data_IF_390154517746
#
_entry.id   IF_390154517746
#
_cell.length_a   1.000
_cell.length_b   1.000
_cell.length_c   1.000
_cell.angle_alpha   90.00
_cell.angle_beta   90.00
_cell.angle_gamma   90.00
#
_symmetry.space_group_name_H-M   'P 1'
#
loop_
_entity.id
_entity.type
_entity.pdbx_description
1 polymer ?
#
# COMPACT_ATOMS: atom_id res chain seq x y z
N UNK A 1 9.83 -4.50 -8.22
CA UNK A 1 9.31 -3.57 -6.82
C UNK A 1 10.98 -3.83 -6.01
N UNK A 2 11.89 -4.34 -6.22
CA UNK A 2 13.15 -4.10 -5.75
C UNK A 2 13.98 -2.90 -5.47
N UNK A 3 13.23 -2.47 -6.31
CA UNK A 3 14.35 -0.59 -5.98
C UNK A 3 12.88 0.11 -5.34
N UNK A 4 11.82 0.15 -4.66
CA UNK A 4 11.25 0.66 -3.80
C UNK A 4 11.76 0.67 -2.50
N UNK A 5 11.84 2.23 -2.33
CA UNK A 5 12.38 2.81 -0.91
C UNK A 5 11.64 2.98 0.28
N UNK A 6 10.65 3.57 -0.11
CA UNK A 6 9.03 3.53 0.69
C UNK A 6 8.07 3.69 0.45
N UNK A 7 6.94 3.30 1.24
CA UNK A 7 5.56 3.11 0.78
C UNK A 7 4.63 3.63 1.74
N UNK A 8 3.24 4.58 1.14
CA UNK A 8 2.17 4.53 1.81
C UNK A 8 1.20 4.25 0.95
N UNK A 9 0.30 3.39 2.27
CA UNK A 9 -0.82 2.64 1.86
C UNK A 9 -2.07 3.21 2.35
N UNK A 10 -3.31 3.66 1.55
CA UNK A 10 -4.39 4.12 2.23
C UNK A 10 -5.62 3.50 1.54
N UNK A 11 -6.40 2.53 2.86
CA UNK A 11 -7.49 2.43 2.82
C UNK A 11 -8.80 2.84 2.91
N UNK A 12 -9.66 2.29 2.51
CA UNK A 12 -10.89 3.36 2.56
C UNK A 12 -12.06 2.93 3.36
N UNK A 13 -10.98 1.54 4.18
CA UNK A 13 -11.80 0.54 5.59
C UNK A 13 -11.04 0.03 6.11
N UNK A 14 -10.28 0.10 7.05
CA UNK A 14 -9.49 -0.63 7.98
C UNK A 14 -9.37 -2.11 7.91
N UNK A 15 -10.97 -2.56 7.93
CA UNK A 15 -11.64 -3.98 7.93
C UNK A 15 -10.84 -4.46 7.18
N UNK A 16 -9.98 -3.88 5.84
CA UNK A 16 -9.61 -5.06 4.79
C UNK A 16 -8.60 -5.36 4.85
N UNK A 17 -7.50 -4.72 6.23
CA UNK A 17 -5.90 -4.61 6.29
C UNK A 17 -5.62 -6.38 5.85
N UNK A 18 -6.25 -7.07 6.79
CA UNK A 18 -5.62 -8.06 6.86
C UNK A 18 -5.55 -8.63 5.64
N UNK A 19 -6.33 -9.10 4.42
CA UNK A 19 -6.67 -9.19 3.31
C UNK A 19 -5.69 -8.69 2.27
N UNK A 20 -5.31 -7.01 2.25
CA UNK A 20 -4.79 -6.17 1.55
C UNK A 20 -2.75 -7.40 1.76
N UNK A 21 -2.97 -7.29 3.43
CA UNK A 21 -1.11 -7.38 3.92
C UNK A 21 -1.02 -8.95 3.51
N UNK A 22 -1.99 -9.82 3.34
CA UNK A 22 -1.59 -11.22 2.68
C UNK A 22 -0.88 -11.08 1.32
N UNK A 23 -1.78 -10.55 0.09
CA UNK A 23 -1.19 -10.00 -1.16
C UNK A 23 -0.05 -8.62 -1.06
N UNK A 24 0.14 -7.75 -0.14
CA UNK A 24 1.40 -7.25 -0.25
C UNK A 24 2.46 -7.86 -0.01
N UNK A 25 2.41 -9.17 1.00
CA UNK A 25 3.69 -10.09 1.41
C UNK A 25 4.09 -10.67 0.02
N UNK A 26 3.24 -11.06 -1.11
CA UNK A 26 3.63 -11.52 -1.78
C UNK A 26 4.55 -10.77 -2.78
N UNK A 27 4.18 -9.85 -3.16
CA UNK A 27 4.95 -8.54 -4.19
C UNK A 27 6.43 -8.03 -3.18
N UNK A 28 6.42 -8.20 -2.12
CA UNK A 28 7.27 -7.55 -0.99
C UNK A 28 8.00 -8.22 0.08
N UNK A 29 8.61 -9.06 -0.84
CA UNK A 29 9.33 -10.32 0.54
C UNK A 29 10.43 -9.94 1.27
N UNK A 30 11.08 -8.55 1.01
CA UNK A 30 11.93 -7.97 1.85
C UNK A 30 11.05 -6.54 1.30
N UNK A 31 10.23 -6.10 2.43
CA UNK A 31 9.78 -5.17 2.56
C UNK A 31 10.33 -3.93 2.58
N UNK A 32 9.83 -2.85 2.03
CA UNK A 32 10.66 -1.10 2.15
C UNK A 32 9.93 -0.35 3.90
N UNK A 33 10.25 0.65 4.13
CA UNK A 33 9.35 0.71 5.32
C UNK A 33 7.55 1.31 4.73
N UNK A 34 6.77 1.08 5.61
CA UNK A 34 5.01 1.01 4.81
C UNK A 34 4.85 1.51 6.15
N UNK A 35 4.09 2.48 5.51
CA UNK A 35 2.98 3.58 6.58
C UNK A 35 1.50 2.95 5.96
N UNK A 36 0.38 2.11 6.89
CA UNK A 36 -0.97 2.43 6.11
C UNK A 36 -1.69 2.92 6.83
N UNK A 37 -2.78 3.49 6.27
CA UNK A 37 -4.07 4.35 6.97
C UNK A 37 -5.17 4.14 6.32
N UNK A 38 -6.41 4.24 6.98
CA UNK A 38 -7.52 4.50 7.03
C UNK A 38 -7.74 6.10 6.22
N UNK A 39 -8.55 6.49 5.16
CA UNK A 39 -9.07 7.78 4.55
C UNK A 39 -10.45 7.51 4.43
N UNK A 40 -10.92 8.45 4.62
CA UNK A 40 -12.75 8.79 4.18
C UNK A 40 -12.95 8.60 2.89
N UNK A 41 -13.04 8.80 1.97
CA UNK A 41 -13.10 8.67 0.20
C UNK A 41 -11.49 8.99 -0.85
N UNK A 42 -11.43 8.16 -1.55
CA UNK A 42 -11.09 8.11 -2.79
C UNK A 42 -11.44 9.10 -3.76
N UNK A 43 -10.57 9.55 -5.00
CA UNK A 43 -11.56 10.11 -5.85
C UNK A 43 -11.76 9.93 -6.40
N UNK A 44 -11.36 8.28 -7.03
CA UNK A 44 -12.04 7.29 -8.24
C UNK A 44 -13.54 6.54 -7.11
N UNK A 45 -14.39 6.73 -7.74
CA UNK A 45 -15.29 5.71 -7.24
C UNK A 45 -15.33 4.39 -6.90
N UNK A 46 -15.87 3.65 -5.72
CA UNK A 46 -15.52 2.26 -5.47
C UNK A 46 -14.02 1.78 -5.34
N UNK A 47 -13.01 2.96 -5.12
CA UNK A 47 -11.64 2.84 -4.68
C UNK A 47 -11.52 2.21 -3.63
N UNK A 48 -11.01 1.04 -3.30
CA UNK A 48 -10.46 0.18 -2.09
C UNK A 48 -9.16 0.91 -1.45
N UNK A 49 -8.45 0.55 -2.21
CA UNK A 49 -7.15 1.03 -1.87
C UNK A 49 -6.24 1.93 -2.69
N UNK A 50 -5.42 2.45 -2.39
CA UNK A 50 -4.41 3.16 -2.91
C UNK A 50 -2.91 3.08 -2.38
N UNK A 51 -1.78 2.81 -3.09
CA UNK A 51 -0.47 2.73 -2.67
C UNK A 51 0.43 3.83 -3.56
N UNK A 52 0.92 4.43 -2.71
CA UNK A 52 2.11 5.66 -3.18
C UNK A 52 3.35 4.59 -3.11
N UNK A 53 3.94 4.75 -3.85
CA UNK A 53 5.59 4.03 -3.69
C UNK A 53 6.89 5.27 -3.95
N UNK A 54 7.32 5.22 -2.93
CA UNK A 54 9.39 5.83 -3.67
C UNK A 54 10.04 4.98 -4.20
N UNK A 55 10.56 5.06 -4.97
CA UNK A 55 11.96 3.97 -5.44
C UNK A 55 12.93 4.70 -6.11
N UNK A 56 14.14 4.28 -5.77
CA UNK A 56 15.65 4.70 -6.28
C UNK A 56 16.33 3.39 -6.92
N UNK A 57 16.57 3.69 -8.18
CA UNK A 57 17.76 2.85 -9.14
C UNK A 57 18.87 3.65 -9.55
N UNK A 58 19.84 3.52 -9.74
CA UNK A 58 21.57 3.77 -10.14
C UNK A 58 21.44 3.38 -11.62
#
# INVERSE_FOLDING_TARGET
LADTVKAQVFLSDLNDFYYFDQIWKEYFPSPPPRTTLEVGKFLVPGCKVQVDLTAAKN
#
